data_IF_150289392224
#
_entry.id   IF_150289392224
#
_cell.length_a   1.000
_cell.length_b   1.000
_cell.length_c   1.000
_cell.angle_alpha   90.00
_cell.angle_beta   90.00
_cell.angle_gamma   90.00
#
_symmetry.space_group_name_H-M   'P 1'
#
loop_
_entity.id
_entity.type
_entity.pdbx_description
1 polymer ?
#
# COMPACT_ATOMS: atom_id res chain seq x y z
N UNK A 1 -14.17 6.80 -4.20
CA UNK A 1 -13.53 5.54 -3.31
C UNK A 1 -14.16 5.31 -2.68
N UNK A 2 -15.21 4.45 -2.49
CA UNK A 2 -15.64 3.91 -1.76
C UNK A 2 -14.87 2.36 -0.72
N UNK A 3 -13.69 3.49 0.05
CA UNK A 3 -12.98 2.97 0.95
C UNK A 3 -13.78 2.92 2.40
N UNK A 4 -14.60 3.74 2.66
CA UNK A 4 -14.89 3.33 4.26
C UNK A 4 -15.88 1.89 4.24
N UNK A 5 -15.55 0.67 5.00
CA UNK A 5 -15.50 0.23 5.77
C UNK A 5 -14.60 -0.82 6.76
N UNK A 6 -13.43 -0.70 5.92
CA UNK A 6 -12.32 -1.60 6.30
C UNK A 6 -11.12 -1.05 6.70
N UNK A 7 -10.50 0.22 6.37
CA UNK A 7 -9.43 0.24 7.10
C UNK A 7 -9.51 1.82 7.85
N UNK A 8 -10.68 2.35 8.19
CA UNK A 8 -10.65 3.30 9.40
C UNK A 8 -9.90 4.63 8.58
N UNK A 9 -9.89 5.98 9.62
CA UNK A 9 -9.42 7.21 8.88
C UNK A 9 -7.95 7.01 8.65
N UNK A 10 -7.02 6.15 9.16
CA UNK A 10 -5.77 6.52 8.88
C UNK A 10 -5.13 5.65 7.35
N UNK A 11 -6.21 4.31 7.00
CA UNK A 11 -6.39 4.53 5.56
C UNK A 11 -6.99 5.00 4.61
N UNK A 12 -7.89 5.42 4.94
CA UNK A 12 -8.33 7.07 4.07
C UNK A 12 -7.41 7.77 4.23
N UNK A 13 -6.64 8.63 4.68
CA UNK A 13 -6.01 9.55 4.71
C UNK A 13 -4.45 9.02 4.10
N UNK A 14 -4.06 8.01 4.27
CA UNK A 14 -3.00 6.92 3.72
C UNK A 14 -3.30 7.01 1.81
N UNK A 15 -5.00 6.44 1.72
CA UNK A 15 -5.51 7.22 0.17
C UNK A 15 -5.77 8.67 -0.69
N UNK A 16 -6.29 9.07 0.44
CA UNK A 16 -6.42 10.97 -0.24
C UNK A 16 -5.63 11.51 -0.21
N UNK A 17 -4.53 11.71 1.04
CA UNK A 17 -3.83 12.71 1.73
C UNK A 17 -2.17 11.75 1.03
N UNK A 18 -1.72 11.88 0.10
CA UNK A 18 -0.44 11.34 -0.68
C UNK A 18 0.56 12.23 0.12
N UNK A 19 1.61 11.68 0.70
CA UNK A 19 3.38 12.36 0.77
C UNK A 19 4.26 11.92 0.52
N UNK A 20 5.19 12.74 0.43
CA UNK A 20 6.67 12.24 0.51
C UNK A 20 7.49 11.32 1.93
N UNK A 21 7.49 10.33 1.97
CA UNK A 21 7.97 9.67 3.31
C UNK A 21 9.33 9.83 2.70
N UNK A 22 10.30 9.68 4.37
CA UNK A 22 12.11 9.36 3.90
C UNK A 22 12.05 7.85 3.16
N UNK A 23 12.98 7.99 2.37
CA UNK A 23 13.11 6.71 1.98
C UNK A 23 13.26 4.99 2.79
N UNK A 24 14.11 5.24 3.89
CA UNK A 24 13.93 3.43 4.34
C UNK A 24 12.65 3.03 4.86
N UNK A 25 11.93 3.00 4.87
CA UNK A 25 10.74 2.49 5.00
C UNK A 25 10.58 1.54 3.50
N UNK A 26 10.80 2.77 2.16
CA UNK A 26 10.97 1.82 0.46
C UNK A 26 12.21 1.03 0.31
N UNK A 27 12.96 0.94 1.02
CA UNK A 27 14.13 0.83 0.92
C UNK A 27 14.02 -0.56 1.38
N UNK A 28 13.57 -0.82 2.48
CA UNK A 28 13.46 -2.02 2.99
C UNK A 28 12.14 -2.87 2.25
N UNK A 29 11.09 -2.22 2.15
CA UNK A 29 9.94 -2.90 1.82
C UNK A 29 10.57 -3.51 0.05
N UNK A 30 10.72 -3.08 -0.99
CA UNK A 30 11.37 -2.98 -2.19
C UNK A 30 11.67 -4.21 -2.24
N UNK A 31 13.14 -4.71 -1.65
CA UNK A 31 13.60 -5.77 -1.62
C UNK A 31 13.04 -7.45 -0.78
N UNK A 32 12.01 -7.03 -0.05
CA UNK A 32 11.47 -8.04 0.46
C UNK A 32 10.55 -8.12 -0.40
N UNK A 33 9.54 -7.07 -1.12
CA UNK A 33 8.83 -7.87 -1.98
C UNK A 33 8.79 -8.48 -3.33
N UNK A 34 10.39 -8.20 -3.47
CA UNK A 34 10.53 -8.74 -4.91
C UNK A 34 11.05 -10.24 -4.41
N UNK A 35 11.71 -10.58 -2.98
CA UNK A 35 12.45 -11.88 -2.47
C UNK A 35 11.09 -12.80 -2.41
N UNK A 36 9.78 -11.91 -1.98
CA UNK A 36 8.88 -13.05 -1.76
C UNK A 36 8.13 -12.87 -2.94
N UNK A 37 8.49 -12.70 -4.44
CA UNK A 37 7.65 -13.41 -5.28
C UNK A 37 6.43 -12.44 -5.40
N UNK A 38 6.27 -11.29 -5.18
CA UNK A 38 5.13 -10.45 -4.75
C UNK A 38 4.72 -9.64 -6.18
N UNK A 39 5.82 -9.31 -7.35
CA UNK A 39 5.62 -8.93 -8.14
C UNK A 39 6.73 -7.18 -8.03
N UNK A 40 7.08 -7.06 -9.06
CA UNK A 40 7.73 -5.52 -9.28
C UNK A 40 6.85 -4.34 -9.16
N UNK A 41 7.04 -3.87 -7.47
CA UNK A 41 6.20 -2.99 -7.28
C UNK A 41 7.19 -1.70 -7.47
N UNK A 42 6.67 -0.25 -8.36
CA UNK A 42 7.33 0.40 -8.55
C UNK A 42 6.78 1.99 -7.54
N UNK A 43 7.64 2.75 -6.80
CA UNK A 43 7.61 3.67 -5.77
C UNK A 43 7.18 4.77 -6.54
N UNK A 44 6.31 5.45 -5.83
CA UNK A 44 5.89 7.02 -6.16
C UNK A 44 5.20 7.77 -4.85
N UNK A 45 5.88 8.83 -4.51
CA UNK A 45 5.44 8.97 -3.00
C UNK A 45 5.27 8.34 -1.96
N UNK A 46 3.53 7.82 -1.39
CA UNK A 46 3.58 6.79 -0.19
C UNK A 46 3.16 6.16 -0.61
N UNK A 47 3.32 5.37 -2.19
CA UNK A 47 3.24 4.22 -3.11
C UNK A 47 3.97 3.54 -3.37
N UNK A 48 3.44 2.18 -3.22
CA UNK A 48 4.54 1.23 -3.84
C UNK A 48 3.59 0.67 -5.28
N UNK A 49 3.57 0.42 -6.50
CA UNK A 49 2.19 -0.20 -6.71
C UNK A 49 2.73 -1.44 -8.07
N UNK A 50 1.93 -2.41 -8.34
CA UNK A 50 2.76 -3.34 -9.28
C UNK A 50 0.91 -4.00 -10.02
N UNK A 51 0.55 -3.57 -11.02
CA UNK A 51 -0.38 -4.56 -11.54
C UNK A 51 -1.61 -3.37 -10.91
N UNK A 52 -2.73 -4.52 -10.41
CA UNK A 52 -3.95 -4.24 -9.63
C UNK A 52 -4.05 -4.14 -8.06
N UNK A 53 -2.32 -3.96 -7.92
CA UNK A 53 -1.96 -4.38 -6.09
C UNK A 53 -1.10 -2.86 -6.00
N UNK A 54 -1.69 -2.13 -4.68
CA UNK A 54 -0.93 -0.94 -4.46
C UNK A 54 -0.65 -1.01 -3.31
N UNK A 55 0.22 -1.04 -2.37
CA UNK A 55 0.79 -0.54 -1.25
C UNK A 55 0.99 1.00 -0.71
N UNK A 56 0.29 1.40 0.24
CA UNK A 56 0.41 2.84 0.71
C UNK A 56 0.83 3.10 2.25
N UNK A 57 2.19 3.58 2.32
CA UNK A 57 3.03 4.05 3.38
C UNK A 57 1.99 5.54 4.14
N UNK A 58 1.37 4.85 5.21
CA UNK A 58 0.74 6.16 6.33
C UNK A 58 1.50 7.19 7.65
N UNK A 59 1.03 8.46 7.45
CA UNK A 59 2.09 8.53 8.80
C UNK A 59 2.10 8.30 9.65
N UNK A 60 1.56 6.94 10.22
CA UNK A 60 1.22 6.48 11.56
C UNK A 60 2.46 5.19 10.88
N UNK A 61 3.28 5.26 10.26
CA UNK A 61 4.40 3.86 10.11
C UNK A 61 3.34 2.72 9.36
N UNK A 62 2.35 2.50 9.05
CA UNK A 62 1.89 1.36 8.28
C UNK A 62 2.17 1.27 7.36
N UNK A 63 1.44 0.15 6.23
CA UNK A 63 1.30 -0.19 5.15
C UNK A 63 -0.25 -0.92 5.18
N UNK A 64 -0.65 -0.24 3.98
CA UNK A 64 -2.15 0.08 3.69
C UNK A 64 -2.46 -0.71 2.35
N UNK A 65 -2.86 -2.29 2.26
CA UNK A 65 -2.74 -2.70 1.13
C UNK A 65 -4.38 -2.44 0.43
N UNK A 66 -4.04 -2.39 -0.78
CA UNK A 66 -4.98 -2.17 -2.21
C UNK A 66 -5.15 -2.55 -3.06
N UNK A 67 -6.05 -2.98 -3.57
CA UNK A 67 -6.38 -3.32 -5.08
C UNK A 67 -7.46 -2.55 -5.88
N UNK A 68 -7.66 -3.02 -7.12
CA UNK A 68 -8.03 -2.39 -8.26
C UNK A 68 -8.83 -3.47 -9.07
N UNK A 69 -9.70 -3.38 -9.57
CA UNK A 69 -9.70 -3.65 -10.97
C UNK A 69 -8.74 -3.29 -12.05
N UNK A 70 -8.43 -4.59 -13.16
CA UNK A 70 -7.66 -4.23 -14.25
C UNK A 70 -8.39 -2.77 -15.08
N UNK A 71 -7.15 -2.11 -15.21
CA UNK A 71 -7.46 -0.34 -15.91
C UNK A 71 -8.27 0.33 -15.34
N UNK A 72 -8.82 0.39 -13.97
CA UNK A 72 -9.73 1.22 -13.57
C UNK A 72 -8.11 2.09 -11.97
N UNK A 73 -8.82 3.09 -11.22
CA UNK A 73 -8.09 3.64 -10.39
C UNK A 73 -9.10 3.41 -9.29
N UNK A 74 -9.66 2.67 -9.25
CA UNK A 74 -10.85 2.54 -7.90
C UNK A 74 -10.09 1.36 -7.16
N UNK A 75 -9.09 2.14 -6.27
CA UNK A 75 -8.50 1.48 -5.22
C UNK A 75 -9.61 0.77 -3.98
N UNK A 76 -9.30 -0.54 -3.67
CA UNK A 76 -10.26 -1.55 -2.17
C UNK A 76 -9.44 -1.21 -1.32
N UNK A 77 -9.28 -1.34 -0.20
CA UNK A 77 -8.57 -1.58 0.86
C UNK A 77 -8.88 -3.17 1.09
N UNK A 78 -7.43 -3.90 1.11
CA UNK A 78 -7.24 -5.69 1.52
C UNK A 78 -6.54 -5.73 2.60
N UNK A 79 -6.74 -6.43 3.23
CA UNK A 79 -5.81 -7.12 4.22
C UNK A 79 -5.84 -6.62 5.40
N UNK A 80 -5.02 -6.35 6.61
CA UNK A 80 -4.92 -5.55 7.89
C UNK A 80 -3.48 -4.92 7.80
N UNK A 81 -3.49 -3.86 7.94
CA UNK A 81 -2.81 -2.73 8.33
C UNK A 81 -1.80 -3.42 8.82
N UNK A 82 -0.13 -3.20 8.53
CA UNK A 82 1.09 -3.88 9.43
C UNK A 82 2.02 -3.08 8.65
N UNK A 83 2.96 -3.15 9.82
CA UNK A 83 4.39 -2.29 9.61
C UNK A 83 5.59 -2.98 8.57
N UNK A 84 4.97 -4.71 8.56
CA UNK A 84 5.49 -4.98 7.63
C UNK A 84 4.85 -4.79 6.13
N UNK A 85 5.42 -4.78 4.88
CA UNK A 85 4.96 -4.68 3.64
C UNK A 85 4.14 -6.03 3.45
N UNK A 86 4.60 -7.09 3.65
CA UNK A 86 4.04 -8.42 3.03
C UNK A 86 3.39 -9.00 3.97
N UNK A 87 2.87 -8.85 5.57
CA UNK A 87 1.97 -8.84 6.02
C UNK A 87 0.98 -7.80 5.81
N UNK A 88 1.01 -6.60 5.18
CA UNK A 88 0.05 -6.17 4.78
C UNK A 88 -0.49 -6.38 3.76
N UNK A 89 0.02 -7.37 2.51
CA UNK A 89 -0.31 -7.92 1.37
C UNK A 89 -1.51 -9.12 1.85
N UNK A 90 -1.34 -9.99 2.84
CA UNK A 90 -2.26 -11.26 3.34
C UNK A 90 -3.88 -10.40 3.42
N UNK A 91 -4.55 -11.15 2.52
CA UNK A 91 -5.84 -11.26 3.24
C UNK A 91 -6.54 -12.04 4.20
#
# INVERSE_FOLDING_TARGET
AAAWRQGGRAALAALEEPWDPPAGPFDRARPALIAASQGTFRPERNRLTARTRQLRLGRDGLWYAYESRPDTEDWWPTGTPAADPLTALRR
#
